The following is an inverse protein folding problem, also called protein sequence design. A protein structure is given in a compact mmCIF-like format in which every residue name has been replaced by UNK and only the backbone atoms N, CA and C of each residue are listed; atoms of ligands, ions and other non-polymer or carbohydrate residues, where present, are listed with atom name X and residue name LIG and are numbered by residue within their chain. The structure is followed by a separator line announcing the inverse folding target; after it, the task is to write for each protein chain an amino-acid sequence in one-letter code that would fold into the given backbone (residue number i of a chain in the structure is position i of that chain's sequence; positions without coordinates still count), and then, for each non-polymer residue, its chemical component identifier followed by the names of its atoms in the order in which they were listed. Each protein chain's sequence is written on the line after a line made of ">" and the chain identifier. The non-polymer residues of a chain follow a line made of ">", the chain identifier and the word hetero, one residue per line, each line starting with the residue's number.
data_IF_633509673606
#
_entry.id   IF_633509673606
#
_cell.length_a   1.000
_cell.length_b   1.000
_cell.length_c   1.000
_cell.angle_alpha   90.00
_cell.angle_beta   90.00
_cell.angle_gamma   90.00
#
_symmetry.space_group_name_H-M   'P 1'
#
loop_
_entity.id
_entity.type
_entity.pdbx_description
1 polymer ?
#
# COMPACT_ATOMS: atom_id res chain seq x y z
N UNK A 1 -9.52 -0.53 9.31
CA UNK A 1 -9.96 0.46 9.15
C UNK A 1 -11.06 0.78 7.97
N UNK A 2 -11.43 1.05 6.89
CA UNK A 2 -12.17 1.29 5.88
C UNK A 2 -12.78 0.27 5.05
N UNK A 3 -13.11 -0.70 5.38
CA UNK A 3 -13.98 -1.87 4.47
C UNK A 3 -14.79 -2.72 5.94
N UNK A 4 -14.43 -3.77 6.76
CA UNK A 4 -15.11 -4.28 7.51
C UNK A 4 -15.07 -3.09 9.18
N UNK A 5 -14.15 -2.50 8.94
CA UNK A 5 -14.34 -2.01 10.22
C UNK A 5 -15.15 -1.43 10.99
N UNK A 6 -16.26 -0.31 10.13
CA UNK A 6 -17.57 0.02 10.80
C UNK A 6 -18.86 -1.52 11.39
N UNK A 7 -18.80 -1.99 10.01
CA UNK A 7 -19.19 -3.37 10.37
C UNK A 7 -18.64 -4.10 11.80
N UNK A 8 -17.57 -4.58 11.83
CA UNK A 8 -17.06 -5.58 12.75
C UNK A 8 -16.87 -4.98 14.26
N UNK A 9 -16.85 -3.83 14.27
CA UNK A 9 -16.55 -2.67 15.36
C UNK A 9 -18.26 -2.67 15.77
N UNK A 10 -19.36 -2.53 15.07
CA UNK A 10 -20.44 -2.11 15.77
C UNK A 10 -21.35 -3.06 16.73
N UNK A 11 -21.34 -2.39 17.79
CA UNK A 11 -22.07 -3.25 19.14
C UNK A 11 -21.20 -3.81 19.63
N UNK A 12 -19.31 -4.15 19.31
CA UNK A 12 -18.43 -4.89 19.87
C UNK A 12 -17.80 -3.99 21.18
N UNK A 13 -17.50 -2.40 20.53
CA UNK A 13 -17.04 -1.74 21.52
C UNK A 13 -17.67 -0.84 22.04
N UNK A 14 -17.55 0.22 22.82
CA UNK A 14 -18.26 1.37 23.53
C UNK A 14 -18.41 2.09 22.77
N UNK A 15 -19.44 2.89 22.51
CA UNK A 15 -20.31 3.99 21.64
C UNK A 15 -19.30 4.96 21.61
N UNK A 16 -18.81 5.40 22.44
CA UNK A 16 -17.54 6.75 22.77
C UNK A 16 -16.71 6.37 21.56
N UNK A 17 -16.06 4.66 21.94
CA UNK A 17 -14.82 4.61 21.03
C UNK A 17 -14.95 4.57 19.52
N UNK A 18 -16.20 3.92 19.61
CA UNK A 18 -16.90 3.57 17.97
C UNK A 18 -17.11 4.83 17.53
N UNK A 19 -17.75 6.04 17.75
CA UNK A 19 -17.68 7.20 16.97
C UNK A 19 -16.65 8.03 16.86
N UNK A 20 -15.72 7.59 18.12
CA UNK A 20 -14.30 8.25 17.35
C UNK A 20 -13.14 7.85 16.32
N UNK A 21 -14.09 5.89 16.12
CA UNK A 21 -13.55 5.53 14.95
C UNK A 21 -13.94 6.08 14.04
N UNK A 22 -14.93 5.85 13.69
CA UNK A 22 -16.18 6.67 12.75
C UNK A 22 -15.57 7.85 12.27
N UNK A 23 -15.59 8.96 12.86
CA UNK A 23 -14.58 10.10 12.84
C UNK A 23 -13.40 10.00 11.96
N UNK A 24 -12.24 9.16 12.01
CA UNK A 24 -11.03 8.68 11.89
C UNK A 24 -11.69 7.99 10.28
N UNK A 25 -12.56 6.81 10.32
CA UNK A 25 -12.89 6.51 9.07
C UNK A 25 -13.45 7.02 7.92
N UNK A 26 -14.24 8.02 8.23
CA UNK A 26 -14.88 8.83 7.52
C UNK A 26 -13.52 9.89 6.46
N UNK A 27 -12.85 10.61 7.84
CA UNK A 27 -12.06 11.20 7.16
C UNK A 27 -11.07 10.72 6.43
N UNK A 28 -10.67 9.36 6.48
CA UNK A 28 -9.58 8.76 5.42
C UNK A 28 -10.39 8.15 4.33
N UNK A 29 -11.56 7.83 4.64
CA UNK A 29 -12.47 7.38 3.30
C UNK A 29 -12.72 8.74 2.28
N UNK A 30 -12.66 10.02 2.44
CA UNK A 30 -12.97 10.84 1.85
C UNK A 30 -11.71 11.14 1.69
N UNK A 31 -10.41 11.72 1.77
CA UNK A 31 -9.54 11.58 1.66
C UNK A 31 -8.08 10.34 0.79
N UNK A 32 -8.84 9.12 0.73
CA UNK A 32 -8.22 8.65 -0.74
C UNK A 32 -9.40 8.81 -1.57
N UNK A 33 -10.52 9.43 -1.90
CA UNK A 33 -11.15 10.18 -2.69
C UNK A 33 -10.39 10.88 -4.04
N UNK A 34 -10.22 11.21 -5.22
CA UNK A 34 -9.66 11.61 -5.96
C UNK A 34 -10.45 12.98 -6.43
N UNK A 35 -9.94 14.33 -6.72
CA UNK A 35 -10.97 15.54 -6.92
C UNK A 35 -11.85 16.01 -5.97
N UNK A 36 -11.44 15.50 -4.67
CA UNK A 36 -12.60 16.04 -3.66
C UNK A 36 -12.66 17.41 -3.83
N UNK A 37 -14.20 18.19 -3.30
CA UNK A 37 -14.34 19.39 -3.40
C UNK A 37 -13.50 20.39 -2.19
N UNK A 38 -13.46 21.11 -1.88
CA UNK A 38 -12.31 21.61 -0.85
C UNK A 38 -13.25 21.96 0.42
N UNK A 39 -14.64 21.71 -0.02
CA UNK A 39 -15.69 21.94 1.56
C UNK A 39 -15.12 20.72 2.24
N UNK A 40 -15.05 19.51 1.33
CA UNK A 40 -14.88 18.05 1.70
C UNK A 40 -13.66 18.07 2.24
N UNK A 41 -12.31 18.40 1.97
CA UNK A 41 -11.45 18.72 2.61
C UNK A 41 -11.09 19.13 3.85
N UNK A 42 -11.91 20.68 3.91
CA UNK A 42 -12.31 21.08 5.22
C UNK A 42 -13.14 20.45 6.03
N UNK A 43 -14.00 19.85 5.62
CA UNK A 43 -14.54 19.10 6.63
C UNK A 43 -13.45 17.72 7.33
N UNK A 44 -12.88 16.91 6.48
CA UNK A 44 -11.94 16.17 6.77
C UNK A 44 -10.83 16.55 7.74
N UNK A 45 -10.64 17.53 7.63
CA UNK A 45 -9.85 18.06 8.60
C UNK A 45 -10.05 18.47 10.16
N UNK A 46 -11.35 19.30 9.94
CA UNK A 46 -12.22 19.37 11.09
C UNK A 46 -12.82 17.97 11.87
N UNK A 47 -13.01 17.02 11.23
CA UNK A 47 -12.88 15.18 11.24
C UNK A 47 -11.84 14.68 11.98
N UNK A 48 -10.46 15.03 11.67
CA UNK A 48 -9.34 14.03 12.33
C UNK A 48 -9.14 15.27 13.28
N UNK A 49 -8.87 16.50 13.52
CA UNK A 49 -8.89 17.66 14.60
C UNK A 49 -10.06 17.11 15.81
N UNK A 50 -11.00 17.05 15.67
CA UNK A 50 -12.30 16.41 16.64
C UNK A 50 -11.54 14.77 17.35
N UNK A 51 -10.91 13.70 16.15
CA UNK A 51 -10.59 12.83 16.53
C UNK A 51 -9.74 12.85 17.27
N UNK A 52 -8.72 13.76 17.20
CA UNK A 52 -7.60 13.61 18.45
C UNK A 52 -7.93 14.25 19.34
N UNK A 53 -8.77 15.07 19.50
CA UNK A 53 -9.44 15.95 20.68
C UNK A 53 -10.35 14.67 21.24
N UNK A 54 -10.98 14.06 21.08
CA UNK A 54 -11.59 12.80 21.75
C UNK A 54 -11.00 11.52 22.00
N UNK A 55 -9.93 11.62 21.14
CA UNK A 55 -9.04 10.41 21.22
C UNK A 55 -8.36 10.32 23.04
N UNK A 56 -8.02 12.29 22.92
CA UNK A 56 -7.24 12.93 24.04
C UNK A 56 -8.16 12.16 25.18
N UNK A 57 -9.44 12.70 25.14
CA UNK A 57 -10.26 12.42 26.31
C UNK A 57 -10.75 11.15 26.66
N UNK A 58 -10.89 10.15 25.54
CA UNK A 58 -11.23 8.56 25.33
C UNK A 58 -9.78 7.63 25.93
N UNK A 59 -8.97 8.08 25.94
CA UNK A 59 -7.58 6.90 26.04
C UNK A 59 -6.51 7.79 26.35
N UNK A 60 -6.91 8.96 27.07
CA UNK A 60 -5.72 9.71 27.69
C UNK A 60 -4.30 10.35 26.80
N UNK A 61 -3.77 11.36 26.86
CA UNK A 61 -2.90 11.84 26.48
C UNK A 61 -1.65 11.38 26.21
N UNK A 62 -1.33 10.42 26.93
CA UNK A 62 -0.23 9.73 27.26
C UNK A 62 -0.11 8.54 25.73
N UNK A 63 -1.32 8.03 25.57
CA UNK A 63 -1.17 7.20 24.46
C UNK A 63 -1.54 7.76 22.65
N UNK A 64 -1.47 9.17 22.66
CA UNK A 64 -1.32 10.31 21.96
C UNK A 64 -0.15 9.87 21.22
N UNK A 65 0.33 8.78 20.33
CA UNK A 65 1.87 8.35 19.79
C UNK A 65 1.87 9.60 18.55
N UNK A 66 3.14 9.56 18.16
CA UNK A 66 3.27 10.68 16.98
C UNK A 66 2.58 10.26 15.95
N UNK A 67 1.98 8.71 15.38
CA UNK A 67 1.33 8.58 14.41
C UNK A 67 0.18 9.21 14.73
N UNK A 68 -1.01 9.11 15.34
CA UNK A 68 -2.05 9.99 16.07
C UNK A 68 -1.73 11.45 15.52
N UNK A 69 -0.90 12.33 16.17
CA UNK A 69 -0.83 13.32 15.57
C UNK A 69 -0.68 13.62 14.46
N UNK A 70 0.46 13.03 14.02
CA UNK A 70 0.26 13.48 12.39
C UNK A 70 -0.64 13.16 11.14
N UNK A 71 -1.41 12.68 11.77
CA UNK A 71 -3.69 12.25 11.26
C UNK A 71 -3.40 13.71 10.95
N UNK A 72 -3.51 15.18 11.99
CA UNK A 72 -4.10 15.99 11.61
C UNK A 72 -3.38 16.88 10.09
N UNK A 73 -2.40 16.37 9.83
CA UNK A 73 -1.90 16.81 8.69
C UNK A 73 -1.89 16.23 7.31
N UNK A 74 -2.81 15.21 7.51
CA UNK A 74 -3.23 14.14 6.59
C UNK A 74 -3.90 15.30 5.43
N UNK A 75 -5.22 16.31 6.09
CA UNK A 75 -5.47 17.06 4.94
C UNK A 75 -4.76 18.35 3.85
N UNK A 76 -3.70 18.29 4.64
CA UNK A 76 -2.27 19.28 4.22
C UNK A 76 -1.51 18.65 3.19
N UNK A 77 -1.32 17.17 3.22
CA UNK A 77 -0.88 16.70 2.48
C UNK A 77 -1.74 16.45 1.10
N UNK A 78 -2.87 16.19 1.42
CA UNK A 78 -3.94 15.59 0.41
C UNK A 78 -3.83 16.93 -0.51
N UNK A 79 -3.63 18.34 0.14
CA UNK A 79 -3.49 19.39 -0.65
C UNK A 79 -2.10 19.56 -1.65
N UNK A 80 -1.39 19.11 -1.02
CA UNK A 80 0.04 18.95 -1.82
C UNK A 80 0.53 17.83 -2.63
N UNK A 81 -0.51 16.75 -2.71
CA UNK A 81 0.12 15.25 -3.22
C UNK A 81 -1.31 15.23 -4.18
N UNK A 82 -2.67 15.62 -3.48
CA UNK A 82 -3.67 14.41 -3.66
C UNK A 82 -3.99 13.79 -2.95
N UNK A 83 -4.95 12.52 -3.83
CA UNK A 83 -5.19 11.53 -3.00
C UNK A 83 -4.22 10.93 -2.47
N UNK A 84 -4.70 10.56 -0.91
CA UNK A 84 -3.89 9.53 -0.14
C UNK A 84 -2.87 8.59 -0.86
N UNK A 85 -3.71 8.21 -1.97
CA UNK A 85 -2.96 6.82 -2.80
C UNK A 85 -1.86 7.21 -3.45
N UNK A 86 -1.86 8.55 -3.50
CA UNK A 86 -0.48 8.74 -4.31
C UNK A 86 0.60 8.97 -3.45
N UNK A 87 0.63 9.11 -2.40
CA UNK A 87 1.79 9.30 -0.96
C UNK A 87 1.87 8.17 -0.16
N UNK A 88 1.31 7.12 -0.38
CA UNK A 88 0.97 5.74 0.23
C UNK A 88 2.22 4.94 -0.46
N UNK A 89 2.47 4.70 0.75
CA UNK A 89 3.59 3.63 0.59
C UNK A 89 3.78 2.32 0.27
N UNK A 90 2.12 1.77 -0.37
CA UNK A 90 1.82 0.28 -0.51
C UNK A 90 2.49 -0.60 -1.43
N UNK A 91 2.68 0.86 -2.95
CA UNK A 91 3.53 0.35 -4.37
C UNK A 91 4.76 -0.30 -3.53
N UNK A 92 5.35 0.45 -2.91
CA UNK A 92 6.72 0.30 -2.65
C UNK A 92 6.85 -1.21 -1.91
N UNK A 93 6.32 -1.55 -0.93
CA UNK A 93 5.41 -2.31 0.18
C UNK A 93 5.22 -3.91 -0.39
N UNK A 94 4.74 -3.28 -1.76
CA UNK A 94 4.36 -4.76 -2.58
C UNK A 94 5.37 -5.42 -3.19
N UNK A 95 6.26 -4.36 -3.50
CA UNK A 95 7.28 -4.49 -4.91
C UNK A 95 8.76 -4.96 -4.10
N UNK A 96 8.61 -4.54 -2.26
CA UNK A 96 10.04 -5.07 -1.49
C UNK A 96 9.83 -6.63 -1.25
N UNK A 97 8.74 -7.35 -2.00
CA UNK A 97 8.88 -9.07 -1.77
C UNK A 97 9.46 -9.41 -3.11
N UNK A 98 9.53 -8.70 -4.29
CA UNK A 98 10.23 -9.13 -5.31
C UNK A 98 11.57 -8.21 -4.76
N UNK A 99 11.91 -7.52 -4.54
CA UNK A 99 13.72 -6.98 -4.13
C UNK A 99 14.12 -8.06 -3.45
N UNK A 100 13.32 -8.52 -2.33
CA UNK A 100 13.99 -9.60 -1.65
C UNK A 100 14.28 -10.88 -1.82
N UNK A 101 13.67 -10.97 -2.95
CA UNK A 101 13.78 -12.22 -3.99
C UNK A 101 15.65 -12.14 -4.51
N UNK A 102 15.37 -10.73 -4.83
CA UNK A 102 16.95 -10.73 -5.86
C UNK A 102 18.31 -10.65 -4.66
N UNK A 103 18.15 -10.41 -3.63
CA UNK A 103 19.04 -10.46 -2.44
C UNK A 103 19.07 -11.83 -1.75
N UNK A 104 19.94 -12.64 -1.83
CA UNK A 104 20.21 -14.27 -1.14
C UNK A 104 21.21 -13.66 0.14
N UNK A 105 22.17 -13.10 0.11
CA UNK A 105 22.62 -12.75 1.54
C UNK A 105 22.52 -11.30 1.50
N UNK A 106 23.18 -10.89 3.14
CA UNK A 106 23.18 -9.70 3.47
C UNK A 106 24.39 -8.67 2.41
N UNK A 107 25.42 -9.44 2.42
CA UNK A 107 26.71 -8.69 1.70
C UNK A 107 26.02 -8.00 -0.24
N UNK A 108 26.79 -6.70 0.17
CA UNK A 108 26.44 -6.00 -1.22
C UNK A 108 25.02 -6.42 -1.61
N UNK A 109 23.89 -5.81 -1.05
CA UNK A 109 22.45 -6.34 -1.48
C UNK A 109 21.79 -5.02 -2.63
N UNK A 110 22.18 -4.15 -2.54
CA UNK A 110 21.69 -3.81 -4.18
C UNK A 110 22.75 -3.86 -5.48
N UNK A 111 23.74 -4.38 -5.47
CA UNK A 111 24.61 -4.95 -6.08
C UNK A 111 24.08 -6.24 -7.17
N UNK A 112 23.49 -7.14 -6.27
CA UNK A 112 22.55 -8.10 -6.12
C UNK A 112 21.30 -7.68 -6.56
N UNK A 113 20.67 -7.10 -6.31
CA UNK A 113 19.55 -6.36 -6.81
C UNK A 113 19.78 -5.43 -8.29
N UNK A 114 20.29 -5.29 -8.36
CA UNK A 114 20.82 -4.51 -9.69
C UNK A 114 21.16 -5.91 -11.04
N UNK A 115 22.27 -6.37 -10.41
CA UNK A 115 22.52 -7.44 -11.34
C UNK A 115 21.21 -8.82 -11.58
N UNK A 116 20.89 -8.86 -10.54
CA UNK A 116 19.24 -9.65 -11.45
C UNK A 116 17.91 -9.01 -11.74
N UNK A 117 17.94 -7.61 -11.18
CA UNK A 117 17.04 -7.08 -12.02
C UNK A 117 17.12 -7.40 -14.13
N UNK A 118 18.86 -7.09 -13.95
CA UNK A 118 18.91 -6.64 -15.38
C UNK A 118 18.90 -7.99 -15.99
N UNK A 119 19.51 -9.23 -15.35
CA UNK A 119 19.02 -10.38 -15.79
C UNK A 119 17.74 -10.93 -16.07
N UNK A 120 16.46 -10.24 -15.69
CA UNK A 120 14.90 -10.67 -15.48
C UNK A 120 14.66 -9.73 -16.83
N UNK A 121 15.09 -8.75 -17.03
CA UNK A 121 15.08 -8.20 -17.87
C UNK A 121 15.24 -8.74 -19.97
N UNK A 122 16.64 -8.98 -19.59
CA UNK A 122 17.09 -9.90 -20.22
C UNK A 122 17.04 -10.48 -20.86
N UNK A 123 16.39 -11.76 -19.97
CA UNK A 123 15.43 -12.94 -20.40
C UNK A 123 14.37 -12.91 -21.03
N UNK A 124 13.12 -11.84 -20.31
CA UNK A 124 11.98 -11.22 -21.02
C UNK A 124 12.03 -10.64 -22.30
N UNK A 125 13.40 -9.57 -23.04
CA UNK A 125 13.46 -9.44 -23.83
C UNK A 125 13.89 -10.42 -25.16
N UNK A 126 14.60 -11.02 -24.32
CA UNK A 126 14.88 -12.98 -25.24
C UNK A 126 13.45 -13.05 -25.80
N UNK A 127 12.77 -13.55 -24.80
CA UNK A 127 11.16 -14.51 -25.31
C UNK A 127 10.40 -13.37 -26.08
N UNK A 128 10.45 -12.02 -25.58
CA UNK A 128 10.15 -11.57 -26.86
C UNK A 128 10.22 -11.34 -28.27
N UNK A 129 11.49 -11.19 -28.62
CA UNK A 129 12.30 -11.54 -29.96
C UNK A 129 12.27 -12.90 -30.33
N UNK A 130 12.28 -13.81 -29.55
CA UNK A 130 11.75 -15.04 -30.30
C UNK A 130 9.96 -14.82 -30.92
N UNK A 131 9.74 -14.70 -31.81
CA UNK A 131 8.71 -15.47 -32.15
C UNK A 131 9.09 -17.20 -32.15
N UNK A 132 7.85 -18.03 -32.10
CA UNK A 132 8.09 -19.35 -31.56
C UNK A 132 8.66 -20.32 -33.31
N UNK A 133 9.81 -19.76 -33.42
CA UNK A 133 10.59 -21.03 -34.45
C UNK A 133 9.98 -22.54 -33.73
N UNK A 134 8.76 -22.79 -33.97
CA UNK A 134 9.24 -23.98 -33.79
C UNK A 134 10.55 -24.80 -34.88
N UNK A 135 11.39 -24.90 -34.27
CA UNK A 135 12.46 -25.80 -35.08
C UNK A 135 12.05 -27.06 -33.98
N UNK A 136 11.13 -27.46 -35.35
CA UNK A 136 10.85 -29.09 -35.62
C UNK A 136 12.10 -29.62 -34.97
N UNK A 137 11.54 -30.06 -33.62
CA UNK A 137 12.61 -30.75 -33.06
C UNK A 137 12.09 -32.58 -33.68
N UNK A 138 13.67 -32.01 -34.57
CA UNK A 138 13.88 -33.88 -35.74
C UNK A 138 14.68 -34.20 -34.40
N UNK A 139 14.00 -35.03 -33.59
CA UNK A 139 14.26 -36.25 -33.14
C UNK A 139 15.67 -37.18 -33.81
N UNK A 140 16.77 -36.79 -33.78
CA UNK A 140 17.61 -37.56 -34.48
C UNK A 140 17.76 -39.22 -34.68
N UNK A 141 17.14 -40.12 -33.81
CA UNK A 141 16.98 -41.72 -33.30
C UNK A 141 15.88 -41.54 -33.25
N UNK A 142 15.14 -42.61 -34.07
CA UNK A 142 13.55 -43.42 -33.82
C UNK A 142 14.09 -44.05 -32.46
N UNK A 143 12.78 -44.08 -31.70
CA UNK A 143 12.87 -45.06 -30.39
C UNK A 143 12.47 -46.31 -30.98
N UNK A 144 13.65 -46.92 -31.04
CA UNK A 144 13.68 -48.28 -30.97
C UNK A 144 13.01 -49.42 -29.72
N UNK A 145 11.90 -49.51 -29.95
CA UNK A 145 10.99 -50.68 -28.82
C UNK A 145 11.41 -50.86 -27.87
N UNK A 146 10.97 -50.50 -26.78
CA UNK A 146 10.85 -51.02 -25.07
C UNK A 146 10.52 -52.76 -25.01
#
# INVERSE_FOLDING_TARGET
>A
LLYLGPVVLKNIINEKCYLNFMCLHVSIFILLKSNISNNLLKFSKKLLNYFISNFISIYGREWVSHNVHALQHLSDDYSRFGSLDNCSAFPFENHMKVLKKYVRKSNQPLQQAVKRYNESICYSLKSILTEPNFKKFTFKNKHSEG
#
